data_IF_877845699273
#
_entry.id   IF_877845699273
#
_cell.length_a   1.000
_cell.length_b   1.000
_cell.length_c   1.000
_cell.angle_alpha   90.00
_cell.angle_beta   90.00
_cell.angle_gamma   90.00
#
_symmetry.space_group_name_H-M   'P 1'
#
loop_
_entity.id
_entity.type
_entity.pdbx_description
1 polymer ?
#
# COMPACT_ATOMS: atom_id res chain seq x y z
N UNK A 1 -35.09 58.66 -38.70
CA UNK A 1 -34.73 57.43 -37.85
C UNK A 1 -33.95 58.26 -36.44
N UNK A 2 -35.36 57.93 -35.52
CA UNK A 2 -35.67 58.62 -34.45
C UNK A 2 -34.72 58.11 -33.40
N UNK A 3 -34.10 59.14 -32.11
CA UNK A 3 -33.62 58.57 -31.31
C UNK A 3 -33.77 58.08 -30.45
N UNK A 4 -35.02 57.41 -30.28
CA UNK A 4 -35.41 56.67 -29.29
C UNK A 4 -35.17 55.09 -30.01
N UNK A 5 -35.14 54.64 -31.64
CA UNK A 5 -34.88 53.72 -31.67
C UNK A 5 -33.32 53.51 -32.10
N UNK A 6 -32.45 54.41 -31.89
CA UNK A 6 -30.61 54.15 -31.80
C UNK A 6 -30.15 54.01 -30.49
N UNK A 7 -31.20 54.55 -29.25
CA UNK A 7 -31.26 53.75 -28.02
C UNK A 7 -31.53 52.72 -27.46
N UNK A 8 -32.44 52.32 -28.26
CA UNK A 8 -33.07 50.74 -28.19
C UNK A 8 -31.87 49.31 -28.73
N UNK A 9 -31.22 50.12 -30.25
CA UNK A 9 -30.39 49.10 -30.76
C UNK A 9 -29.06 49.48 -29.88
N UNK A 10 -28.77 50.06 -28.88
CA UNK A 10 -27.39 50.15 -28.46
C UNK A 10 -27.57 49.68 -26.91
N UNK A 11 -28.67 49.75 -26.44
CA UNK A 11 -29.10 48.69 -25.28
C UNK A 11 -29.13 47.33 -25.40
N UNK A 12 -29.85 46.94 -26.75
CA UNK A 12 -29.71 45.71 -27.25
C UNK A 12 -28.58 45.14 -27.73
N UNK A 13 -28.03 45.34 -28.26
CA UNK A 13 -26.01 45.35 -28.35
C UNK A 13 -25.61 45.30 -27.26
N UNK A 14 -25.94 46.06 -26.23
CA UNK A 14 -24.75 46.10 -25.09
C UNK A 14 -25.36 44.55 -23.94
N UNK A 15 -26.06 44.28 -24.28
CA UNK A 15 -26.89 43.04 -23.69
C UNK A 15 -26.12 41.86 -24.27
N UNK A 16 -25.71 41.97 -25.34
CA UNK A 16 -25.24 40.54 -26.08
C UNK A 16 -23.59 40.87 -25.76
N UNK A 17 -23.39 41.99 -25.02
CA UNK A 17 -21.51 41.48 -24.91
C UNK A 17 -21.22 40.96 -23.65
N UNK A 18 -22.10 40.33 -22.93
CA UNK A 18 -22.20 40.00 -21.54
C UNK A 18 -22.49 38.35 -21.70
N UNK A 19 -22.29 37.61 -22.62
CA UNK A 19 -22.32 36.57 -22.61
C UNK A 19 -21.51 35.49 -22.90
N UNK A 20 -20.04 35.63 -23.11
CA UNK A 20 -19.38 34.99 -23.02
C UNK A 20 -18.45 34.68 -21.40
N UNK A 21 -18.87 34.32 -20.75
CA UNK A 21 -18.04 33.17 -20.30
C UNK A 21 -17.40 32.37 -20.65
N UNK A 22 -16.03 32.90 -20.73
CA UNK A 22 -15.24 31.56 -21.15
C UNK A 22 -15.53 30.74 -19.80
N UNK A 23 -16.27 29.57 -20.36
CA UNK A 23 -16.36 27.88 -19.72
C UNK A 23 -14.48 27.76 -19.36
N UNK A 24 -14.17 27.79 -18.60
CA UNK A 24 -13.02 26.73 -18.21
C UNK A 24 -12.99 25.60 -17.65
N UNK A 25 -12.58 24.89 -19.29
CA UNK A 25 -12.81 23.41 -19.26
C UNK A 25 -12.37 22.86 -17.64
N UNK A 26 -13.61 22.17 -16.79
CA UNK A 26 -12.74 21.19 -15.56
C UNK A 26 -11.78 20.52 -16.22
N UNK A 27 -10.65 20.49 -15.05
CA UNK A 27 -9.24 20.38 -15.20
C UNK A 27 -8.96 19.64 -13.67
N UNK A 28 -9.01 18.38 -13.58
CA UNK A 28 -8.51 17.99 -11.49
C UNK A 28 -7.24 17.41 -12.05
N UNK A 29 -5.95 17.40 -11.24
CA UNK A 29 -5.01 16.79 -10.84
C UNK A 29 -5.23 15.68 -9.24
N UNK A 30 -5.26 14.81 -9.13
CA UNK A 30 -5.51 13.82 -8.36
C UNK A 30 -4.09 13.07 -8.45
N UNK A 31 -3.65 12.91 -6.99
CA UNK A 31 -2.50 12.14 -6.49
C UNK A 31 -2.59 11.60 -5.37
N UNK A 32 -1.93 10.43 -5.50
CA UNK A 32 -1.60 9.43 -4.17
C UNK A 32 0.03 9.46 -3.88
N UNK A 33 -0.28 9.30 -2.54
CA UNK A 33 0.98 9.17 -1.78
C UNK A 33 0.60 8.13 -0.41
N UNK A 34 2.00 7.43 -1.35
CA UNK A 34 2.88 6.88 -1.86
C UNK A 34 2.53 6.88 -3.30
N UNK A 35 3.08 6.94 -4.41
CA UNK A 35 2.93 6.64 -5.57
C UNK A 35 2.59 5.02 -6.34
N UNK A 36 3.15 4.52 -5.57
CA UNK A 36 2.79 3.16 -5.42
C UNK A 36 2.92 2.27 -4.39
N UNK A 37 1.87 1.44 -3.80
CA UNK A 37 2.17 0.80 -2.91
C UNK A 37 2.14 -0.49 -2.82
N UNK A 38 3.58 -1.29 -1.56
CA UNK A 38 4.22 -2.14 -1.95
C UNK A 38 3.76 -2.77 -0.23
N UNK A 39 2.92 -3.80 -0.57
CA UNK A 39 2.72 -5.02 0.83
C UNK A 39 4.58 -5.75 1.43
N UNK A 40 4.93 -5.73 0.33
CA UNK A 40 6.06 -7.24 0.41
C UNK A 40 5.68 -8.61 0.57
N UNK A 41 6.27 -9.19 1.23
CA UNK A 41 5.80 -10.61 1.99
C UNK A 41 4.87 -10.76 2.73
N UNK A 42 3.83 -11.43 2.86
CA UNK A 42 2.62 -11.49 3.87
C UNK A 42 2.45 -12.96 3.73
N UNK A 43 2.45 -13.50 5.16
CA UNK A 43 1.75 -14.79 4.95
C UNK A 43 0.62 -15.19 5.09
N UNK A 44 0.03 -16.47 4.06
CA UNK A 44 -0.87 -16.58 3.44
C UNK A 44 -1.81 -16.89 4.64
N UNK A 45 -2.97 -16.10 4.88
CA UNK A 45 -4.35 -15.55 5.21
C UNK A 45 -3.83 -14.69 6.74
N UNK A 46 -2.75 -13.96 6.82
CA UNK A 46 -2.40 -13.19 7.54
C UNK A 46 -3.07 -11.67 6.75
N UNK A 47 -3.06 -10.93 7.50
CA UNK A 47 -3.59 -9.11 7.68
C UNK A 47 -2.78 -8.05 7.63
N UNK A 48 -2.52 -7.48 6.85
CA UNK A 48 -1.43 -6.03 7.03
C UNK A 48 -2.17 -4.91 6.03
N UNK A 49 -2.20 -3.79 6.68
CA UNK A 49 -2.87 -2.68 5.94
C UNK A 49 -1.88 -1.54 6.23
N UNK A 50 -1.82 -0.52 5.07
CA UNK A 50 -1.04 0.28 4.77
C UNK A 50 -1.68 1.58 4.40
N UNK A 51 -1.53 2.64 4.39
CA UNK A 51 -2.01 4.16 4.49
C UNK A 51 -1.66 4.61 2.82
N UNK A 52 -3.16 4.88 2.73
CA UNK A 52 -2.65 5.83 1.02
C UNK A 52 -3.17 7.36 1.03
N UNK A 53 -2.42 8.39 0.79
CA UNK A 53 -3.31 9.79 0.91
C UNK A 53 -3.23 9.84 -0.61
N UNK A 54 -4.77 10.30 -0.48
CA UNK A 54 -5.29 11.01 -2.38
C UNK A 54 -5.69 12.32 -1.84
N UNK A 55 -4.97 13.08 -2.75
CA UNK A 55 -4.84 14.72 -3.44
C UNK A 55 -5.07 14.87 -4.29
N UNK A 56 -6.51 16.38 -3.99
CA UNK A 56 -6.92 17.26 -5.25
C UNK A 56 -5.91 18.21 -5.25
N UNK A 57 -5.15 18.46 -6.17
CA UNK A 57 -3.84 19.56 -5.93
C UNK A 57 -4.20 20.82 -6.33
N UNK A 58 -3.29 21.85 -5.69
CA UNK A 58 -3.79 22.93 -6.34
C UNK A 58 -3.78 23.47 -7.93
N UNK A 59 -3.76 22.52 -8.78
CA UNK A 59 -2.97 22.60 -10.19
C UNK A 59 -4.48 22.29 -10.61
N UNK A 60 -5.44 21.89 -9.74
CA UNK A 60 -6.88 21.74 -10.10
C UNK A 60 -7.62 23.25 -10.48
N UNK A 61 -8.79 22.73 -11.02
CA UNK A 61 -9.89 24.20 -11.23
C UNK A 61 -10.52 24.21 -10.18
N UNK A 62 -10.98 23.00 -9.34
CA UNK A 62 -12.22 23.53 -8.47
C UNK A 62 -11.97 21.89 -7.36
N UNK A 63 -13.02 22.08 -7.19
CA UNK A 63 -13.82 20.67 -6.42
C UNK A 63 -13.45 19.33 -6.78
N UNK A 64 -13.08 18.58 -6.84
CA UNK A 64 -12.94 16.86 -7.39
C UNK A 64 -14.01 16.31 -6.70
N UNK A 65 -15.24 15.36 -7.49
CA UNK A 65 -16.00 14.44 -7.16
C UNK A 65 -16.22 13.62 -8.12
N UNK A 66 -16.00 12.00 -7.33
CA UNK A 66 -15.58 10.90 -8.33
C UNK A 66 -15.39 9.80 -7.51
N UNK A 67 -15.84 8.34 -8.25
CA UNK A 67 -15.56 7.47 -7.95
C UNK A 67 -13.99 6.54 -7.31
N UNK A 68 -13.85 6.27 -6.56
CA UNK A 68 -12.73 5.55 -5.62
C UNK A 68 -13.17 3.95 -5.92
N UNK A 69 -12.19 2.77 -6.41
CA UNK A 69 -12.33 1.70 -6.71
C UNK A 69 -10.88 1.06 -6.44
N UNK A 70 -11.00 -0.51 -5.96
CA UNK A 70 -9.71 -0.90 -6.54
C UNK A 70 -10.18 -2.50 -7.39
N UNK A 71 -9.55 -2.48 -8.20
CA UNK A 71 -9.74 -3.40 -9.11
C UNK A 71 -8.46 -4.49 -9.49
N UNK A 72 -8.65 -5.30 -10.61
CA UNK A 72 -8.22 -6.51 -10.83
C UNK A 72 -7.94 -7.70 -9.59
N UNK A 73 -7.88 -7.47 -8.30
CA UNK A 73 -7.65 -8.27 -6.90
C UNK A 73 -8.70 -8.20 -5.89
N UNK A 74 -9.47 -9.05 -5.66
CA UNK A 74 -9.80 -9.10 -4.28
C UNK A 74 -9.45 -9.58 -2.88
N UNK A 75 -7.75 -9.62 -3.12
CA UNK A 75 -7.46 -10.11 -2.21
C UNK A 75 -6.62 -8.17 -1.23
N UNK A 76 -7.27 -6.99 -1.62
CA UNK A 76 -7.36 -5.76 -1.27
C UNK A 76 -8.41 -5.20 -1.29
N UNK A 77 -8.75 -4.94 -0.36
CA UNK A 77 -9.75 -3.99 -0.06
C UNK A 77 -9.17 -2.68 0.98
N UNK A 78 -10.35 -1.94 1.01
CA UNK A 78 -10.34 -0.37 1.42
C UNK A 78 -11.06 -0.14 2.43
N UNK A 79 -11.21 0.68 3.45
CA UNK A 79 -11.70 1.33 4.37
C UNK A 79 -12.80 2.45 4.33
N UNK A 80 -12.85 2.83 2.71
CA UNK A 80 -13.70 3.78 2.00
C UNK A 80 -14.62 3.34 1.07
N UNK A 81 -15.72 3.06 1.78
CA UNK A 81 -16.73 3.17 -0.05
C UNK A 81 -17.78 3.96 0.01
N UNK A 82 -17.90 4.48 -1.50
CA UNK A 82 -18.52 5.79 -2.03
C UNK A 82 -18.33 6.58 -2.67
N UNK A 83 -18.66 7.71 -3.02
CA UNK A 83 -18.27 8.74 -3.50
C UNK A 83 -16.85 9.80 -2.77
N UNK A 84 -16.42 9.51 -3.33
CA UNK A 84 -14.54 10.77 -2.96
C UNK A 84 -15.23 11.80 -3.67
N UNK A 85 -15.09 13.10 -2.43
CA UNK A 85 -15.10 14.76 -2.37
C UNK A 85 -13.77 15.03 -1.71
N UNK A 86 -13.02 16.02 -2.93
CA UNK A 86 -12.00 16.54 -1.94
C UNK A 86 -12.19 18.44 -2.73
N UNK A 87 -12.12 19.30 -1.82
CA UNK A 87 -12.09 20.64 -2.31
C UNK A 87 -10.87 20.58 -3.00
N UNK A 88 -10.29 21.90 -3.28
CA UNK A 88 -9.02 22.00 -4.18
C UNK A 88 -7.84 21.78 -3.16
N UNK A 89 -6.63 21.31 -3.24
CA UNK A 89 -5.71 21.38 -2.32
C UNK A 89 -5.82 20.48 -1.27
N UNK A 90 -7.40 19.97 -0.94
CA UNK A 90 -7.94 19.00 -0.22
C UNK A 90 -7.07 17.42 -0.35
N UNK A 91 -6.49 17.08 0.20
CA UNK A 91 -6.76 15.24 0.80
C UNK A 91 -7.05 14.35 1.75
N UNK A 92 -7.54 13.33 1.75
CA UNK A 92 -8.50 11.81 2.33
C UNK A 92 -7.06 11.07 2.67
N UNK A 93 -7.31 10.56 3.83
CA UNK A 93 -6.20 9.08 4.62
C UNK A 93 -7.17 8.32 3.66
N UNK A 94 -7.12 6.64 2.92
CA UNK A 94 -7.88 5.70 3.67
C UNK A 94 -6.20 4.48 3.84
N UNK A 95 -7.09 3.44 4.39
CA UNK A 95 -6.13 2.11 4.40
C UNK A 95 -6.33 1.13 3.32
N UNK A 96 -5.52 0.87 2.28
CA UNK A 96 -5.57 -0.33 1.95
C UNK A 96 -5.28 -1.49 2.98
N UNK A 97 -6.15 -2.84 2.35
CA UNK A 97 -5.41 -3.74 3.45
C UNK A 97 -5.56 -5.19 2.45
N UNK A 98 -4.19 -5.52 2.53
CA UNK A 98 -4.39 -6.66 1.83
C UNK A 98 -3.81 -8.32 2.92
N UNK A 99 -4.73 -9.62 2.31
CA UNK A 99 -5.31 -10.82 2.78
C UNK A 99 -4.75 -11.33 1.89
N UNK A 100 -3.76 -12.06 1.28
CA UNK A 100 -2.88 -13.07 0.54
C UNK A 100 -3.91 -14.65 1.19
N UNK A 101 -4.15 -15.60 0.32
CA UNK A 101 -5.11 -16.86 0.82
C UNK A 101 -4.19 -17.67 -0.05
N UNK A 102 -2.93 -17.76 -1.05
CA UNK A 102 -2.41 -18.65 -1.23
C UNK A 102 -0.30 -17.82 -1.88
N UNK A 103 0.07 -18.59 -2.25
CA UNK A 103 1.87 -18.19 -2.03
C UNK A 103 1.92 -17.91 -3.63
N UNK A 104 1.97 -16.56 -3.98
CA UNK A 104 1.40 -16.27 -5.34
C UNK A 104 1.69 -14.79 -5.04
N UNK A 105 2.14 -13.71 -6.58
CA UNK A 105 2.14 -12.48 -6.15
C UNK A 105 0.60 -12.18 -6.85
N UNK A 106 0.21 -10.64 -6.46
CA UNK A 106 -1.11 -10.53 -6.52
C UNK A 106 -0.91 -8.71 -6.65
N UNK A 107 -1.15 -8.31 -7.79
CA UNK A 107 -1.08 -7.06 -8.13
C UNK A 107 -2.70 -6.59 -8.43
N UNK A 108 -2.85 -5.17 -8.28
CA UNK A 108 -4.36 -4.36 -7.86
C UNK A 108 -4.32 -3.17 -8.99
N UNK A 109 -4.79 -2.24 -8.63
CA UNK A 109 -4.79 -0.97 -8.74
C UNK A 109 -6.36 -0.20 -7.95
N UNK A 110 -5.34 0.95 -7.58
CA UNK A 110 -6.34 1.70 -6.98
C UNK A 110 -6.63 2.35 -8.00
N UNK A 111 -7.86 3.36 -8.33
CA UNK A 111 -8.38 3.99 -9.34
C UNK A 111 -9.36 5.16 -8.55
N UNK A 112 -8.78 6.36 -9.07
CA UNK A 112 -10.14 7.57 -8.57
C UNK A 112 -10.83 8.01 -9.95
N UNK A 113 -11.87 8.19 -10.38
CA UNK A 113 -12.65 8.54 -11.64
C UNK A 113 -13.56 10.01 -11.49
N UNK A 114 -13.61 10.51 -12.50
CA UNK A 114 -15.15 10.80 -12.70
C UNK A 114 -15.18 10.52 -14.21
N UNK A 115 -16.03 11.71 -15.34
CA UNK A 115 -16.11 11.88 -16.45
C UNK A 115 -14.87 12.82 -17.00
N UNK A 116 -14.35 13.33 -15.94
CA UNK A 116 -13.46 14.27 -17.12
C UNK A 116 -12.20 14.38 -16.36
N UNK A 117 -11.71 13.03 -15.61
CA UNK A 117 -10.39 13.06 -14.98
C UNK A 117 -10.69 11.44 -14.62
N UNK A 118 -9.08 11.26 -14.55
CA UNK A 118 -8.54 9.28 -14.33
C UNK A 118 -7.29 9.50 -13.41
N UNK A 119 -7.49 9.37 -12.63
CA UNK A 119 -6.02 8.29 -11.89
C UNK A 119 -6.15 7.33 -11.18
N UNK A 120 -4.61 6.45 -11.87
CA UNK A 120 -4.57 5.30 -10.89
C UNK A 120 -3.12 5.52 -9.84
N UNK A 121 -2.73 4.07 -9.08
CA UNK A 121 -1.93 3.65 -8.54
C UNK A 121 -1.80 2.14 -8.73
N UNK A 122 -0.46 1.44 -8.76
CA UNK A 122 -0.51 -0.07 -8.06
C UNK A 122 0.02 -0.12 -6.86
N UNK A 123 -0.83 -1.90 -6.70
CA UNK A 123 -1.01 -2.29 -5.79
C UNK A 123 -0.02 -3.20 -5.66
N UNK A 124 0.73 -3.63 -4.72
CA UNK A 124 1.58 -5.34 -5.26
C UNK A 124 1.56 -6.41 -3.87
N UNK A 125 1.71 -6.98 -3.48
CA UNK A 125 2.10 -7.73 -2.39
C UNK A 125 2.45 -9.28 -2.92
N UNK A 126 3.11 -9.86 -2.13
CA UNK A 126 3.24 -11.25 -2.10
C UNK A 126 3.08 -12.34 -1.23
N UNK A 127 2.19 -13.22 -1.30
CA UNK A 127 1.51 -14.36 -0.44
C UNK A 127 2.81 -15.37 -0.50
N UNK A 128 3.07 -15.72 1.09
CA UNK A 128 4.11 -16.25 1.32
C UNK A 128 4.14 -17.76 2.05
N UNK A 129 4.40 -18.67 2.36
CA UNK A 129 4.63 -19.65 3.32
C UNK A 129 4.58 -19.34 4.88
N UNK A 130 4.39 -19.53 5.96
CA UNK A 130 5.48 -19.48 7.74
C UNK A 130 6.97 -19.80 7.34
N UNK A 131 7.21 -19.12 8.14
CA UNK A 131 8.40 -19.53 8.61
C UNK A 131 8.35 -21.07 8.69
N UNK A 132 9.54 -21.77 8.36
CA UNK A 132 9.50 -23.39 8.43
C UNK A 132 11.05 -23.78 8.76
N UNK A 133 11.58 -24.49 9.87
CA UNK A 133 12.73 -24.47 9.63
C UNK A 133 12.92 -26.07 10.88
N UNK A 134 14.08 -26.61 10.20
CA UNK A 134 14.76 -28.12 11.06
C UNK A 134 15.79 -27.88 12.18
N UNK A 135 15.84 -28.65 12.50
CA UNK A 135 17.07 -28.85 13.28
C UNK A 135 17.57 -30.21 14.12
N UNK A 136 18.78 -30.25 13.61
CA UNK A 136 19.39 -31.73 14.52
C UNK A 136 20.82 -31.90 14.93
N UNK A 137 21.07 -32.40 16.31
CA UNK A 137 20.12 -33.58 16.53
C UNK A 137 18.87 -32.91 17.42
N UNK A 138 17.61 -33.23 17.87
CA UNK A 138 16.76 -32.79 18.32
C UNK A 138 17.12 -32.99 19.82
N UNK A 139 18.42 -33.66 20.51
CA UNK A 139 19.16 -33.82 22.03
C UNK A 139 20.13 -34.04 21.87
N UNK A 140 21.54 -33.04 22.29
CA UNK A 140 22.49 -33.62 22.53
C UNK A 140 22.77 -33.84 23.92
N UNK A 141 23.44 -35.10 23.16
CA UNK A 141 23.98 -35.97 25.01
C UNK A 141 25.30 -36.17 24.77
N UNK A 142 25.77 -34.92 25.87
CA UNK A 142 27.34 -34.78 25.97
C UNK A 142 27.82 -36.30 26.94
N UNK A 143 27.22 -36.99 27.31
CA UNK A 143 27.48 -38.27 28.29
C UNK A 143 28.36 -37.84 29.50
N UNK A 144 29.55 -38.34 29.94
CA UNK A 144 30.44 -38.00 30.65
C UNK A 144 31.33 -37.17 30.18
N UNK A 145 31.36 -35.95 31.37
CA UNK A 145 32.87 -34.85 31.21
C UNK A 145 33.12 -35.48 32.28
N UNK A 146 34.94 -34.94 32.24
CA UNK A 146 35.36 -34.97 33.51
C UNK A 146 36.10 -33.61 34.07
N UNK A 147 35.59 -33.63 35.49
CA UNK A 147 35.83 -32.31 35.76
C UNK A 147 36.95 -31.48 35.77
N UNK A 148 36.44 -30.16 35.06
CA UNK A 148 37.20 -29.03 34.57
C UNK A 148 37.21 -29.13 33.31
N UNK A 149 36.56 -30.34 32.41
CA UNK A 149 36.82 -30.96 30.93
C UNK A 149 36.01 -30.05 29.96
N UNK A 150 35.83 -30.39 28.99
CA UNK A 150 34.46 -29.77 28.02
C UNK A 150 34.65 -30.59 26.85
N UNK A 151 33.20 -30.47 26.38
CA UNK A 151 32.97 -31.29 25.13
C UNK A 151 31.98 -30.64 24.02
N UNK A 152 32.46 -30.51 22.85
CA UNK A 152 31.55 -29.58 22.08
C UNK A 152 30.74 -30.51 21.09
N UNK A 153 29.66 -30.11 20.94
CA UNK A 153 28.46 -30.62 19.81
C UNK A 153 27.45 -30.10 18.93
N UNK A 154 27.67 -30.44 17.54
CA UNK A 154 26.77 -29.73 16.76
C UNK A 154 25.78 -29.63 16.86
N UNK A 155 25.01 -28.34 16.96
CA UNK A 155 23.31 -28.38 16.48
C UNK A 155 23.22 -27.56 14.79
N UNK A 156 22.82 -28.35 13.95
CA UNK A 156 22.75 -27.83 12.72
C UNK A 156 21.15 -27.41 12.84
N UNK A 157 21.08 -26.38 12.52
CA UNK A 157 19.38 -25.17 12.43
C UNK A 157 19.73 -25.57 10.63
N UNK A 158 18.75 -25.79 10.03
CA UNK A 158 17.95 -25.69 8.50
C UNK A 158 16.78 -24.75 8.34
N UNK A 159 16.68 -23.52 7.74
CA UNK A 159 15.58 -22.81 6.77
C UNK A 159 15.07 -23.78 5.92
N UNK A 160 13.81 -24.20 6.02
CA UNK A 160 13.51 -25.14 4.98
C UNK A 160 13.11 -24.21 3.53
N UNK A 161 13.80 -25.07 2.60
CA UNK A 161 13.29 -24.70 0.77
C UNK A 161 11.51 -23.73 1.01
N UNK A 162 10.68 -24.28 1.73
CA UNK A 162 9.40 -24.05 1.87
C UNK A 162 8.76 -23.03 2.78
N UNK A 163 9.74 -22.35 3.48
CA UNK A 163 10.16 -20.78 4.31
C UNK A 163 10.29 -19.79 3.31
N UNK A 164 9.09 -18.64 3.38
CA UNK A 164 8.45 -17.63 2.87
C UNK A 164 9.64 -16.79 3.44
N UNK A 165 10.19 -16.78 4.82
CA UNK A 165 11.10 -15.62 5.57
C UNK A 165 12.22 -16.29 5.12
N UNK A 166 13.58 -15.52 5.66
CA UNK A 166 15.04 -15.78 5.82
C UNK A 166 14.81 -15.87 7.35
N UNK A 167 15.47 -17.11 8.34
CA UNK A 167 15.45 -17.45 9.65
C UNK A 167 16.69 -16.87 10.17
N UNK A 168 15.65 -16.05 11.52
CA UNK A 168 16.65 -15.97 12.57
C UNK A 168 16.65 -16.19 13.28
N UNK A 169 18.05 -16.72 14.24
CA UNK A 169 17.57 -17.26 15.24
C UNK A 169 18.40 -16.61 16.39
N UNK A 170 17.95 -16.50 17.18
CA UNK A 170 18.46 -16.09 18.92
C UNK A 170 19.03 -17.76 19.70
N UNK A 171 19.68 -18.05 19.88
CA UNK A 171 20.23 -19.03 21.04
C UNK A 171 20.42 -18.71 22.37
N UNK A 172 19.92 -19.46 23.03
CA UNK A 172 20.16 -19.05 24.85
C UNK A 172 20.30 -20.24 25.57
N UNK A 173 20.69 -20.39 26.89
CA UNK A 173 21.06 -21.37 27.58
C UNK A 173 20.51 -21.11 28.74
N UNK A 174 19.85 -22.17 29.69
CA UNK A 174 19.28 -21.90 30.77
C UNK A 174 20.35 -22.14 32.27
N UNK A 175 21.51 -22.64 31.74
CA UNK A 175 22.56 -23.23 32.44
C UNK A 175 23.89 -22.92 32.25
N UNK A 176 24.63 -22.56 33.07
CA UNK A 176 25.68 -21.87 33.38
C UNK A 176 26.65 -22.74 33.18
N UNK A 177 26.38 -24.39 32.76
CA UNK A 177 27.53 -25.48 32.35
C UNK A 177 27.60 -25.49 30.93
N UNK A 178 26.78 -24.87 30.35
CA UNK A 178 26.88 -25.02 29.23
C UNK A 178 27.49 -23.27 28.31
N UNK A 179 27.76 -23.27 27.16
CA UNK A 179 27.94 -22.53 26.17
C UNK A 179 28.20 -22.25 24.93
N UNK A 180 27.46 -21.30 24.40
CA UNK A 180 27.81 -21.54 22.78
C UNK A 180 29.30 -21.18 22.45
N UNK A 181 29.85 -22.11 21.52
CA UNK A 181 31.35 -21.98 21.51
C UNK A 181 31.36 -20.50 19.64
N UNK A 182 32.03 -19.76 20.16
CA UNK A 182 32.33 -18.55 18.84
C UNK A 182 32.32 -19.68 17.22
N UNK A 183 31.73 -19.23 16.42
CA UNK A 183 32.08 -19.78 15.13
C UNK A 183 30.36 -20.38 14.08
N UNK A 184 29.53 -19.71 14.98
CA UNK A 184 28.27 -20.22 14.42
C UNK A 184 28.20 -19.28 13.16
N UNK A 185 28.08 -20.25 12.14
CA UNK A 185 28.19 -19.69 10.52
C UNK A 185 27.09 -19.64 9.64
#
# INVERSE_FOLDING_TARGET
MNLRNIFFLAFLFLLFMFACEDKVDPHYEIIFEPTELQFGKVEANQIISQKVRIKNTDNSTGAFTGEINIMDSPKFTMDFNGVLTLQKNESKEIYITFRPSSVESYTAKLTVSNEESFAEMYINGEGVSPVSFTYSPNVLEFGMVEEGGYKDMDLTVTNNADSGFDLEINFSVSSSEFSFVDGVT
#
